data_IF_284815499369
#
_entry.id   IF_284815499369
#
_cell.length_a   1.000
_cell.length_b   1.000
_cell.length_c   1.000
_cell.angle_alpha   90.00
_cell.angle_beta   90.00
_cell.angle_gamma   90.00
#
_symmetry.space_group_name_H-M   'P 1'
#
loop_
_entity.id
_entity.type
_entity.pdbx_description
1 polymer ?
#
# COMPACT_ATOMS: atom_id res chain seq x y z
N UNK A 1 4.16 -15.95 -16.45
CA UNK A 1 3.51 -15.47 -15.50
C UNK A 1 1.93 -16.10 -16.32
N UNK A 2 1.19 -17.07 -15.34
CA UNK A 2 -0.15 -17.58 -15.86
C UNK A 2 -0.78 -16.13 -15.00
N UNK A 3 -1.95 -16.16 -16.04
CA UNK A 3 -2.83 -14.80 -15.68
C UNK A 3 -3.55 -15.27 -14.18
N UNK A 4 -4.30 -14.08 -13.20
CA UNK A 4 -4.60 -14.58 -12.06
C UNK A 4 -6.12 -14.74 -12.12
N UNK A 5 -6.46 -16.49 -12.01
CA UNK A 5 -8.38 -16.75 -12.27
C UNK A 5 -8.87 -15.76 -11.37
N UNK A 6 -8.46 -15.88 -10.18
CA UNK A 6 -9.62 -15.28 -9.18
C UNK A 6 -9.04 -14.97 -8.14
N UNK A 7 -9.58 -13.29 -8.13
CA UNK A 7 -9.65 -12.40 -6.52
C UNK A 7 -10.46 -12.48 -5.71
N UNK A 8 -10.31 -12.24 -4.36
CA UNK A 8 -10.91 -12.10 -3.36
C UNK A 8 -10.78 -10.65 -2.79
N UNK A 9 -12.12 -9.65 -3.00
CA UNK A 9 -11.76 -8.74 -2.52
C UNK A 9 -12.54 -8.68 -1.31
N UNK A 10 -11.70 -7.71 -0.44
CA UNK A 10 -12.33 -7.47 1.13
C UNK A 10 -12.23 -6.34 1.79
N UNK A 11 -13.17 -5.69 2.01
CA UNK A 11 -13.17 -4.08 2.52
C UNK A 11 -13.00 -4.16 4.39
N UNK A 12 -12.15 -3.55 4.95
CA UNK A 12 -11.89 -3.30 6.11
C UNK A 12 -11.89 -2.15 6.93
N UNK A 13 -12.60 -1.80 7.87
CA UNK A 13 -12.36 -0.70 8.45
C UNK A 13 -11.65 -0.04 8.78
N UNK A 14 -11.06 0.74 8.81
CA UNK A 14 -9.28 1.49 9.53
C UNK A 14 -10.14 2.83 10.01
N UNK A 15 -8.78 3.22 10.96
CA UNK A 15 -9.15 4.71 11.62
C UNK A 15 -9.12 6.28 10.66
N UNK A 16 -7.81 5.55 9.60
CA UNK A 16 -7.68 6.15 8.15
C UNK A 16 -8.77 6.14 7.40
N UNK A 17 -10.10 5.62 7.37
CA UNK A 17 -11.24 5.42 6.45
C UNK A 17 -11.40 3.91 5.89
N UNK A 18 -12.52 3.23 5.12
CA UNK A 18 -12.35 2.12 4.49
C UNK A 18 -11.03 1.28 3.76
N UNK A 19 -10.80 0.45 4.55
CA UNK A 19 -9.03 -0.12 3.46
C UNK A 19 -10.21 -1.32 2.69
N UNK A 20 -9.71 -1.29 1.34
CA UNK A 20 -10.18 -2.46 0.59
C UNK A 20 -8.68 -2.76 -0.04
N UNK A 21 -8.93 -4.35 -0.26
CA UNK A 21 -8.00 -5.37 -0.73
C UNK A 21 -8.24 -5.72 -2.05
N UNK A 22 -7.57 -6.24 -2.92
CA UNK A 22 -7.73 -7.38 -4.04
C UNK A 22 -6.75 -8.12 -3.90
N UNK A 23 -7.29 -9.46 -3.59
CA UNK A 23 -5.80 -10.44 -3.72
C UNK A 23 -6.16 -11.40 -4.66
N UNK A 24 -5.01 -12.39 -5.73
CA UNK A 24 -5.13 -13.47 -5.77
C UNK A 24 -5.44 -14.47 -4.89
N UNK A 25 -6.33 -14.94 -5.21
CA UNK A 25 -6.81 -16.61 -4.22
C UNK A 25 -6.77 -17.75 -4.32
N UNK A 26 -6.71 -17.76 -5.74
CA UNK A 26 -6.51 -18.82 -6.80
C UNK A 26 -5.45 -19.49 -7.01
N UNK A 27 -3.87 -19.55 -6.09
CA UNK A 27 -3.04 -20.20 -5.85
C UNK A 27 -3.26 -21.35 -5.04
N UNK A 28 -2.13 -22.20 -4.67
CA UNK A 28 -1.86 -23.29 -3.84
C UNK A 28 -1.12 -22.60 -2.48
N UNK A 29 -0.73 -21.32 -2.56
CA UNK A 29 0.12 -20.64 -1.38
C UNK A 29 -1.03 -19.77 -0.51
N UNK A 30 -0.40 -19.20 0.42
CA UNK A 30 -1.02 -17.83 0.96
C UNK A 30 -1.62 -16.44 -0.51
N UNK A 31 -2.56 -16.01 -0.22
CA UNK A 31 -3.21 -14.70 -0.53
C UNK A 31 -1.96 -13.96 -1.27
N UNK A 32 -2.28 -13.24 -2.08
CA UNK A 32 -0.75 -12.48 -2.64
C UNK A 32 -1.91 -11.24 -3.14
N UNK A 33 -1.56 -10.08 -2.41
CA UNK A 33 -2.26 -8.65 -2.83
C UNK A 33 -1.70 -7.90 -4.04
N UNK A 34 -2.89 -7.70 -5.09
CA UNK A 34 -2.69 -7.64 -6.43
C UNK A 34 -2.55 -5.88 -6.42
N UNK A 35 -3.96 -5.33 -5.21
CA UNK A 35 -4.07 -3.46 -4.93
C UNK A 35 -4.68 -3.49 -3.86
N UNK A 36 -4.42 -2.25 -3.01
CA UNK A 36 -5.04 -2.06 -2.00
C UNK A 36 -5.12 -0.78 -1.62
N UNK A 37 -5.70 0.14 -0.81
CA UNK A 37 -5.75 1.34 -0.64
C UNK A 37 -7.22 1.97 -0.12
N UNK A 38 -7.55 3.22 0.56
CA UNK A 38 -8.36 3.89 1.50
C UNK A 38 -9.50 4.18 0.55
N UNK A 39 -10.11 3.10 -0.05
CA UNK A 39 -11.76 3.16 -0.18
C UNK A 39 -12.48 2.05 -0.01
N UNK A 40 -13.64 2.41 0.20
CA UNK A 40 -15.07 1.25 -0.04
C UNK A 40 -15.37 0.67 -2.03
N UNK A 41 -14.82 1.25 -2.72
CA UNK A 41 -15.13 1.13 -3.79
C UNK A 41 -13.95 -0.04 -4.60
N UNK A 42 -14.27 -1.18 -4.74
CA UNK A 42 -13.45 -1.34 -5.99
C UNK A 42 -13.19 -1.14 -7.21
N UNK A 43 -14.01 -0.81 -7.92
CA UNK A 43 -14.01 0.03 -9.26
C UNK A 43 -12.45 1.22 -9.56
N UNK A 44 -11.92 1.67 -8.23
CA UNK A 44 -11.19 3.00 -8.13
C UNK A 44 -9.70 1.86 -7.78
N UNK A 45 -9.64 0.09 -7.67
CA UNK A 45 -8.57 -0.62 -7.18
C UNK A 45 -8.04 -1.18 -9.07
N UNK A 46 -9.32 -1.74 -9.37
CA UNK A 46 -9.01 -2.91 -10.51
C UNK A 46 -8.38 -2.22 -11.77
N UNK A 47 -8.38 -1.03 -11.90
CA UNK A 47 -7.57 -0.31 -12.80
C UNK A 47 -6.35 0.08 -12.76
N UNK A 48 -6.09 -0.22 -11.38
CA UNK A 48 -4.26 -0.20 -10.73
C UNK A 48 -3.84 -1.17 -11.33
N UNK A 49 -4.18 -2.32 -11.30
CA UNK A 49 -3.67 -3.52 -11.64
C UNK A 49 -3.13 -3.02 -13.23
N UNK A 50 -1.86 -4.37 -13.19
CA UNK A 50 -1.59 -4.11 -14.75
C UNK A 50 -2.43 -5.58 -15.79
N UNK A 51 -2.38 -5.12 -16.77
CA UNK A 51 -3.73 -5.90 -17.62
C UNK A 51 -2.84 -7.45 -17.37
N UNK A 52 -1.42 -7.75 -17.32
CA UNK A 52 -0.90 -8.77 -17.08
C UNK A 52 -1.17 -9.57 -15.63
N UNK A 53 -1.56 -9.19 -14.90
CA UNK A 53 -2.06 -9.75 -13.77
C UNK A 53 -3.28 -9.45 -12.97
N UNK A 54 -4.06 -8.79 -13.76
CA UNK A 54 -5.39 -7.99 -13.74
C UNK A 54 -6.40 -9.48 -13.52
N UNK A 55 -6.94 -9.93 -12.06
CA UNK A 55 -8.06 -11.00 -12.67
C UNK A 55 -8.90 -10.80 -13.12
N UNK A 56 -9.55 -11.70 -14.15
CA UNK A 56 -10.51 -12.54 -14.77
C UNK A 56 -11.52 -12.40 -13.96
N UNK A 57 -11.78 -12.62 -12.85
CA UNK A 57 -13.04 -12.82 -12.09
C UNK A 57 -12.33 -12.66 -10.85
N UNK A 58 -13.73 -12.05 -9.97
CA UNK A 58 -13.30 -11.84 -8.44
C UNK A 58 -14.96 -11.82 -7.94
N UNK A 59 -14.70 -11.92 -6.48
CA UNK A 59 -15.45 -12.51 -5.52
C UNK A 59 -15.78 -11.44 -4.25
N UNK A 60 -16.57 -10.51 -3.82
CA UNK A 60 -16.73 -10.31 -2.66
C UNK A 60 -16.65 -11.24 -1.30
N UNK A 61 -15.58 -11.07 -0.62
CA UNK A 61 -15.32 -11.66 0.90
C UNK A 61 -15.65 -10.81 2.23
N UNK A 62 -15.98 -11.21 3.30
CA UNK A 62 -15.69 -10.81 4.30
C UNK A 62 -14.33 -10.47 4.99
N UNK A 63 -13.40 -11.52 4.35
CA UNK A 63 -12.30 -11.39 5.12
C UNK A 63 -11.46 -12.03 3.83
N UNK A 64 -10.01 -11.77 3.97
CA UNK A 64 -8.67 -12.45 3.46
C UNK A 64 -8.00 -12.81 4.22
N UNK A 65 -7.60 -14.15 4.42
CA UNK A 65 -7.29 -14.70 5.21
C UNK A 65 -5.38 -14.60 5.20
N UNK A 66 -4.90 -13.78 6.40
CA UNK A 66 -3.48 -13.59 6.30
C UNK A 66 -3.51 -12.25 5.96
N UNK A 67 -4.22 -11.69 5.12
CA UNK A 67 -4.07 -10.39 4.43
C UNK A 67 -5.20 -9.05 4.99
N UNK A 68 -6.42 -9.80 5.80
CA UNK A 68 -6.69 -8.61 6.34
C UNK A 68 -6.88 -8.43 7.68
N UNK A 69 -6.28 -9.63 8.13
CA UNK A 69 -5.60 -9.92 9.80
C UNK A 69 -4.26 -8.81 9.55
N UNK A 70 -3.39 -8.99 8.77
CA UNK A 70 -2.57 -7.86 9.10
C UNK A 70 -2.61 -6.68 8.21
N UNK A 71 -3.64 -6.42 7.52
CA UNK A 71 -4.23 -4.82 7.88
C UNK A 71 -4.36 -4.40 9.57
N UNK A 72 -5.40 -4.79 9.78
CA UNK A 72 -6.00 -5.13 11.57
C UNK A 72 -4.86 -5.05 12.07
N UNK A 73 -3.74 -5.94 12.37
CA UNK A 73 -2.71 -6.04 13.44
C UNK A 73 -1.34 -4.63 12.53
N UNK A 74 -1.36 -4.38 11.79
CA UNK A 74 -0.71 -3.06 11.60
C UNK A 74 -1.52 -1.71 11.96
N UNK A 75 -2.59 -1.62 11.82
CA UNK A 75 -3.32 -0.49 12.89
C UNK A 75 -3.95 -0.56 13.96
N UNK A 76 -3.07 -1.68 14.88
CA UNK A 76 -3.53 -2.28 16.00
C UNK A 76 -2.19 -2.12 16.89
N UNK A 77 -0.86 -1.80 15.90
CA UNK A 77 0.71 -1.47 16.07
C UNK A 77 1.38 -2.15 16.03
N UNK A 78 1.10 -3.81 14.82
CA UNK A 78 2.45 -4.66 15.13
C UNK A 78 2.60 -4.11 13.39
N UNK A 79 3.22 -2.75 13.29
CA UNK A 79 3.76 -2.24 11.89
C UNK A 79 4.39 -3.18 11.04
N UNK A 80 4.99 -4.85 11.24
CA UNK A 80 5.27 -5.45 10.65
C UNK A 80 4.78 -6.62 9.71
N UNK A 81 3.04 -6.59 10.07
CA UNK A 81 3.04 -7.22 9.77
C UNK A 81 2.01 -7.54 8.47
N UNK A 82 1.97 -6.17 7.48
CA UNK A 82 2.03 -5.85 6.15
C UNK A 82 3.39 -6.80 5.39
N UNK A 83 4.42 -6.70 5.62
CA UNK A 83 5.68 -6.87 5.26
C UNK A 83 5.61 -8.10 4.82
N UNK A 84 4.92 -9.28 5.63
CA UNK A 84 5.04 -10.50 5.41
C UNK A 84 4.56 -10.80 4.46
N UNK A 85 3.09 -10.00 3.89
CA UNK A 85 1.99 -10.17 2.96
C UNK A 85 2.33 -10.60 1.41
N UNK A 86 2.96 -11.31 0.83
CA UNK A 86 2.88 -11.28 -0.40
C UNK A 86 2.41 -10.19 -1.69
N UNK A 87 3.29 -9.23 -2.20
CA UNK A 87 2.11 -8.50 -3.40
C UNK A 87 3.24 -9.18 -4.45
N UNK A 88 1.91 -8.99 -5.69
CA UNK A 88 2.32 -9.30 -6.91
C UNK A 88 2.16 -7.94 -7.68
N UNK A 89 2.93 -7.53 -8.38
CA UNK A 89 3.25 -6.11 -8.98
C UNK A 89 3.91 -6.81 -10.73
N UNK A 90 3.02 -5.89 -11.76
CA UNK A 90 3.52 -6.47 -13.10
C UNK A 90 3.73 -4.94 -13.56
N UNK A 91 4.38 -4.10 -13.26
CA UNK A 91 4.27 -2.55 -13.98
C UNK A 91 5.43 -2.36 -14.81
N UNK A 92 6.97 -2.91 -14.48
CA UNK A 92 8.02 -3.32 -15.74
C UNK A 92 8.85 -3.04 -14.89
N UNK A 93 10.06 -3.38 -15.34
CA UNK A 93 11.28 -3.77 -14.84
C UNK A 93 11.96 -2.85 -13.97
N UNK A 94 12.11 -1.32 -14.19
CA UNK A 94 12.55 0.12 -13.38
C UNK A 94 11.20 -0.23 -11.95
N UNK A 95 10.20 -0.34 -12.41
CA UNK A 95 8.86 0.10 -11.03
C UNK A 95 8.94 -1.48 -10.64
N UNK A 96 8.84 -2.16 -11.05
CA UNK A 96 8.97 -4.00 -10.22
C UNK A 96 9.86 -3.80 -9.54
N UNK A 97 11.29 -3.37 -9.65
CA UNK A 97 12.18 -3.18 -9.14
C UNK A 97 12.14 -2.02 -7.75
N UNK A 98 11.82 -1.12 -8.39
CA UNK A 98 12.00 0.17 -7.27
C UNK A 98 10.63 0.10 -6.37
N UNK A 99 9.78 -0.86 -6.32
CA UNK A 99 8.71 -0.94 -5.47
C UNK A 99 8.68 -2.16 -4.55
N UNK A 100 9.67 -2.94 -5.47
CA UNK A 100 10.26 -4.05 -4.22
C UNK A 100 11.41 -3.68 -3.20
N UNK A 101 11.67 -2.73 -3.76
CA UNK A 101 12.82 -1.98 -2.92
C UNK A 101 12.38 -1.23 -2.24
N UNK A 102 10.95 -0.37 -2.66
CA UNK A 102 10.20 0.40 -1.18
C UNK A 102 9.63 -0.63 -0.49
N UNK A 103 9.34 -1.58 -0.59
CA UNK A 103 9.14 -2.86 0.90
C UNK A 103 10.22 -3.30 1.82
N UNK A 104 11.21 -2.60 1.49
CA UNK A 104 12.64 -2.58 2.58
C UNK A 104 12.43 -1.49 3.38
N UNK A 105 11.69 -0.51 3.00
CA UNK A 105 12.13 1.01 4.00
C UNK A 105 11.06 0.67 5.08
N UNK A 106 11.92 0.49 6.31
CA UNK A 106 11.32 0.81 7.67
C UNK A 106 10.10 1.69 8.17
N UNK A 107 9.24 0.83 8.79
CA UNK A 107 8.51 1.83 8.93
C UNK A 107 9.13 2.51 10.56
N UNK A 108 8.53 4.11 10.69
CA UNK A 108 8.72 4.64 11.54
C UNK A 108 10.43 5.70 10.97
N UNK A 109 11.29 5.27 9.56
CA UNK A 109 12.17 5.45 8.96
C UNK A 109 11.98 6.13 8.02
N UNK A 110 10.91 7.09 7.77
CA UNK A 110 10.81 7.91 6.42
C UNK A 110 12.19 8.43 4.79
N UNK A 111 12.02 7.82 4.21
CA UNK A 111 13.11 8.17 3.34
C UNK A 111 12.76 9.76 2.33
N UNK A 112 13.99 10.60 1.59
CA UNK A 112 13.45 11.42 0.95
C UNK A 112 13.27 10.54 -0.31
N UNK A 113 13.23 11.06 -1.06
CA UNK A 113 12.99 10.81 -2.93
C UNK A 113 13.96 10.37 -3.29
N UNK A 114 15.08 11.23 -3.18
CA UNK A 114 16.49 11.10 -3.36
C UNK A 114 17.30 9.99 -2.41
N UNK A 115 16.77 9.66 -1.98
CA UNK A 115 17.55 8.58 -0.59
C UNK A 115 17.11 7.48 -1.07
N UNK A 116 15.43 7.24 -1.91
CA UNK A 116 15.00 6.02 -2.30
C UNK A 116 15.80 6.26 -3.78
N UNK A 117 15.74 7.01 -4.42
CA UNK A 117 16.03 6.56 -6.01
C UNK A 117 18.39 6.55 -5.12
N UNK A 118 18.66 6.47 -4.93
CA UNK A 118 19.99 5.92 -4.47
C UNK A 118 19.43 4.56 -3.70
N UNK A 119 19.12 4.01 -2.89
CA UNK A 119 18.13 2.83 -2.35
C UNK A 119 17.86 1.76 -3.63
N UNK A 120 17.16 2.55 -4.37
CA UNK A 120 17.06 1.46 -6.14
C UNK A 120 18.06 1.47 -6.70
N UNK A 121 19.56 2.05 -6.53
CA UNK A 121 21.00 1.99 -7.49
C UNK A 121 20.87 2.90 -8.81
N UNK A 122 19.99 3.63 -8.73
CA UNK A 122 20.03 4.74 -9.60
C UNK A 122 19.98 6.02 -8.88
N UNK A 123 20.62 6.73 -8.38
CA UNK A 123 20.80 7.99 -7.78
C UNK A 123 20.27 9.56 -8.49
N UNK A 124 20.47 9.07 -9.59
CA UNK A 124 19.74 10.16 -10.60
C UNK A 124 18.68 9.93 -10.88
N UNK A 125 17.99 8.87 -10.67
CA UNK A 125 16.90 8.91 -11.26
C UNK A 125 15.57 9.25 -9.80
N UNK A 126 15.83 10.56 -9.36
CA UNK A 126 14.50 10.98 -8.77
C UNK A 126 13.05 10.70 -8.83
N UNK A 127 12.83 11.30 -10.44
CA UNK A 127 11.61 11.45 -11.02
C UNK A 127 10.86 9.99 -11.23
N UNK A 128 12.25 9.38 -11.44
CA UNK A 128 11.32 8.13 -11.19
C UNK A 128 10.84 6.97 -10.60
N UNK A 129 11.80 7.53 -9.43
CA UNK A 129 11.39 7.53 -8.29
C UNK A 129 10.06 7.74 -7.22
N UNK A 130 9.90 8.73 -7.66
CA UNK A 130 8.47 9.60 -7.71
C UNK A 130 7.49 8.86 -7.93
N UNK A 131 7.60 8.46 -9.15
CA UNK A 131 7.12 8.07 -10.24
C UNK A 131 6.69 6.71 -9.79
N UNK A 132 7.38 5.96 -8.87
CA UNK A 132 7.36 5.00 -8.36
C UNK A 132 6.04 4.54 -7.86
N UNK A 133 6.42 5.66 -6.57
CA UNK A 133 5.57 5.56 -5.60
C UNK A 133 4.34 6.13 -6.34
N UNK A 134 3.83 7.03 -7.05
CA UNK A 134 2.84 7.66 -7.41
C UNK A 134 1.87 6.42 -8.27
N UNK A 135 2.82 5.06 -8.86
CA UNK A 135 1.84 4.09 -9.67
C UNK A 135 2.06 3.17 -8.73
N UNK A 136 2.34 3.07 -7.76
CA UNK A 136 2.03 1.74 -6.30
C UNK A 136 0.11 1.35 -6.26
N UNK A 137 0.14 0.58 -6.80
CA UNK A 137 -0.89 -0.30 -6.97
C UNK A 137 -1.32 -1.22 -5.40
N UNK A 138 -0.71 -1.28 -4.48
CA UNK A 138 -1.06 -2.05 -3.46
C UNK A 138 0.00 -1.19 -2.41
N UNK A 139 -0.91 -0.25 -1.84
CA UNK A 139 -0.19 0.86 -0.90
C UNK A 139 -0.94 -0.13 0.16
N UNK A 140 -0.17 0.54 1.14
CA UNK A 140 0.17 -0.03 2.96
C UNK A 140 1.47 -1.03 2.67
N UNK A 141 1.20 -2.63 1.89
CA UNK A 141 1.71 -3.28 1.96
C UNK A 141 2.97 -2.63 1.14
N UNK A 142 2.71 -2.14 0.29
CA UNK A 142 4.14 -1.44 -0.38
C UNK A 142 3.95 -0.07 0.03
N UNK A 143 4.88 0.17 0.83
CA UNK A 143 4.67 1.46 1.76
C UNK A 143 5.23 2.81 1.28
N UNK A 144 4.57 3.14 0.09
CA UNK A 144 4.82 4.53 -0.40
C UNK A 144 5.08 5.93 0.28
N UNK A 145 3.97 6.05 1.06
CA UNK A 145 3.77 6.73 2.33
C UNK A 145 5.16 7.03 3.28
N UNK A 146 5.98 6.28 3.32
CA UNK A 146 7.22 6.00 3.55
C UNK A 146 8.43 6.81 2.86
N UNK A 147 7.66 7.42 2.12
CA UNK A 147 8.86 8.36 1.21
C UNK A 147 8.50 9.59 1.07
N UNK A 148 9.38 10.33 1.60
CA UNK A 148 8.82 12.30 1.68
C UNK A 148 9.35 13.20 0.20
N UNK A 149 9.12 14.54 0.18
CA UNK A 149 10.20 15.65 -0.53
C UNK A 149 11.57 15.51 0.69
N UNK A 150 12.41 16.40 -0.64
CA UNK A 150 13.62 16.38 -0.04
C UNK A 150 13.91 17.46 1.87
N UNK A 151 12.79 18.46 1.07
CA UNK A 151 12.11 19.35 2.13
C UNK A 151 11.91 18.64 3.53
N UNK A 152 11.30 17.25 3.97
CA UNK A 152 10.64 16.95 4.93
C UNK A 152 9.30 16.69 4.56
N UNK A 153 8.87 17.79 3.76
CA UNK A 153 7.02 18.03 3.47
C UNK A 153 6.44 16.66 3.05
N UNK A 154 4.89 16.52 3.43
CA UNK A 154 4.49 15.68 2.40
C UNK A 154 4.03 15.62 0.60
N UNK A 155 4.99 14.92 0.19
CA UNK A 155 5.23 14.43 -1.40
C UNK A 155 3.57 14.05 -1.55
N UNK A 156 2.90 13.94 -2.30
CA UNK A 156 1.70 13.97 -2.80
C UNK A 156 1.15 12.16 -2.52
N UNK A 157 -0.16 11.75 -2.81
CA UNK A 157 -0.75 10.41 -2.18
C UNK A 157 -1.61 9.68 -2.64
N UNK A 158 -1.37 9.21 -3.22
CA UNK A 158 -2.95 8.86 -4.52
C UNK A 158 -4.51 8.43 -3.01
N UNK A 159 -3.99 8.00 -2.21
CA UNK A 159 -5.21 8.05 -0.86
C UNK A 159 -5.47 9.82 -0.03
N UNK A 160 -4.67 10.48 -0.37
CA UNK A 160 -4.98 12.13 0.37
C UNK A 160 -3.66 12.19 0.95
N UNK A 161 -3.28 13.45 1.67
CA UNK A 161 -2.30 13.82 1.93
C UNK A 161 -3.47 13.53 3.80
N UNK A 162 -4.03 13.65 4.31
CA UNK A 162 -4.73 13.06 5.14
C UNK A 162 -4.69 11.70 5.96
N UNK A 163 -4.52 10.60 4.78
CA UNK A 163 -3.60 9.22 5.02
C UNK A 163 -2.57 9.31 5.21
N UNK A 164 -1.85 10.09 4.44
CA UNK A 164 0.02 9.94 4.21
C UNK A 164 0.08 10.29 5.88
N UNK A 165 -0.40 11.21 6.33
CA UNK A 165 -0.29 12.24 7.40
C UNK A 165 -0.53 10.94 8.61
N UNK A 166 -1.66 10.29 8.71
CA UNK A 166 -2.22 9.73 9.82
C UNK A 166 -1.00 7.88 9.72
N UNK A 167 -0.84 8.07 8.22
CA UNK A 167 0.30 6.23 8.51
C UNK A 167 1.21 6.75 9.05
N UNK A 168 2.16 7.87 8.95
CA UNK A 168 3.27 8.50 9.08
C UNK A 168 3.61 8.56 10.94
N UNK A 169 2.15 9.32 11.30
CA UNK A 169 2.09 9.82 13.22
C UNK A 169 2.21 8.25 13.64
N UNK A 170 1.08 6.91 13.09
CA UNK A 170 1.20 6.09 13.34
C UNK A 170 2.09 5.43 13.55
N UNK A 171 3.39 5.26 12.65
CA UNK A 171 4.51 4.44 12.43
C UNK A 171 5.74 5.13 13.43
N UNK A 172 5.49 6.19 13.74
CA UNK A 172 6.00 7.11 14.43
C UNK A 172 5.90 7.08 16.42
N UNK A 173 4.23 6.30 16.67
CA UNK A 173 4.07 6.30 18.14
C UNK A 173 3.50 7.54 18.69
N UNK A 174 3.44 8.82 17.46
CA UNK A 174 2.81 10.29 18.17
C UNK A 174 1.60 9.92 18.15
N UNK A 175 0.71 8.94 19.07
CA UNK A 175 -0.84 9.04 18.84
C UNK A 175 -1.64 9.95 19.29
N UNK A 176 -0.96 11.34 19.22
CA UNK A 176 -1.58 13.07 19.49
C UNK A 176 -2.22 13.26 18.15
N UNK A 177 -2.56 12.86 16.95
CA UNK A 177 -3.23 13.18 16.01
C UNK A 177 -3.94 12.60 15.39
N UNK A 178 -3.91 10.88 15.58
CA UNK A 178 -4.66 9.52 14.77
C UNK A 178 -5.87 10.01 15.65
N UNK A 179 -6.46 10.46 16.64
CA UNK A 179 -7.48 10.15 17.82
C UNK A 179 -8.61 11.22 16.77
N UNK A 180 -7.63 12.11 16.24
CA UNK A 180 -8.87 13.50 15.51
C UNK A 180 -9.56 12.72 14.24
N UNK A 181 -8.72 12.04 13.87
CA UNK A 181 -9.98 11.16 12.76
C UNK A 181 -10.87 10.42 13.35
N UNK A 182 -10.66 9.66 14.22
CA UNK A 182 -12.17 9.33 14.68
C UNK A 182 -13.25 10.20 15.08
N UNK A 183 -13.45 10.99 15.40
CA UNK A 183 -14.57 12.02 15.99
C UNK A 183 -15.13 13.12 14.91
N UNK A 184 -14.81 12.62 13.81
CA UNK A 184 -15.30 13.64 12.46
C UNK A 184 -16.47 12.62 11.50
N UNK A 185 -17.05 11.90 12.26
CA UNK A 185 -18.50 11.27 12.00
C UNK A 185 -19.94 11.43 12.98
N UNK A 186 -19.94 12.53 12.68
CA UNK A 186 -21.31 12.63 13.73
C UNK A 186 -22.07 14.32 13.27
N UNK A 187 -22.81 14.55 12.35
CA UNK A 187 -23.45 15.13 11.74
C UNK A 187 -24.47 14.92 10.83
#
# INVERSE_FOLDING_TARGET
MPAVADAAVATVRTPAGPFTVVADVGGRGPATVLAAGWTGDVATLLPLITARVRPLRWQQASRIDGVTDAVLAYHDGDLAAVDRVPVRQAAGPYLDHALAVLRTVPAGAPLSYAAFAVLTGRPAAVRAAASACARNAAALFVPCHRILRTDGTLGGFRWGLPVKRWLLDHESGDQREAALFSGSAAS
#
